data_IF_172600343837
#
_entry.id   IF_172600343837
#
_cell.length_a   1.000
_cell.length_b   1.000
_cell.length_c   1.000
_cell.angle_alpha   90.00
_cell.angle_beta   90.00
_cell.angle_gamma   90.00
#
_symmetry.space_group_name_H-M   'P 1'
#
loop_
_entity.id
_entity.type
_entity.pdbx_description
1 polymer ?
#
# COMPACT_ATOMS: atom_id res chain seq x y z
N UNK A 1 0.71 13.50 1.00
CA UNK A 1 0.16 11.91 1.48
C UNK A 1 1.67 11.25 2.09
N UNK A 2 2.82 10.54 1.03
CA UNK A 2 3.31 10.43 1.25
C UNK A 2 4.58 10.66 2.05
N UNK A 3 5.12 12.19 1.27
CA UNK A 3 6.00 12.91 2.59
C UNK A 3 5.30 13.07 3.64
N UNK A 4 3.78 13.39 4.19
CA UNK A 4 3.38 13.57 5.18
C UNK A 4 3.51 12.57 5.79
N UNK A 5 3.88 11.68 5.38
CA UNK A 5 4.23 10.23 6.88
C UNK A 5 5.78 9.87 7.02
N UNK A 6 6.40 11.37 7.23
CA UNK A 6 7.61 11.17 7.33
C UNK A 6 8.76 9.90 7.42
N UNK A 7 8.15 9.12 6.07
CA UNK A 7 8.79 7.88 5.46
C UNK A 7 10.57 8.56 4.83
N UNK A 8 11.52 7.82 5.53
CA UNK A 8 12.86 7.80 4.73
C UNK A 8 12.93 7.93 3.25
N UNK A 9 13.41 8.67 2.27
CA UNK A 9 13.04 8.24 0.59
C UNK A 9 13.87 7.62 0.50
N UNK A 10 14.63 6.81 1.00
CA UNK A 10 15.59 5.59 0.81
C UNK A 10 14.70 4.15 0.46
N UNK A 11 13.35 4.04 1.70
CA UNK A 11 12.60 3.23 1.95
C UNK A 11 11.49 3.15 0.74
N UNK A 12 11.23 3.90 -0.40
CA UNK A 12 9.98 4.27 -1.00
C UNK A 12 10.84 3.88 -2.05
N UNK A 13 10.13 2.63 -2.67
CA UNK A 13 10.37 2.52 -4.37
C UNK A 13 8.91 3.15 -4.93
N UNK A 14 8.89 4.08 -6.48
CA UNK A 14 7.92 4.01 -7.29
C UNK A 14 8.43 3.92 -8.64
N UNK A 15 7.43 3.34 -8.87
CA UNK A 15 7.35 2.53 -10.48
C UNK A 15 7.68 1.01 -9.92
N UNK A 16 7.73 0.50 -8.88
CA UNK A 16 8.58 -0.89 -8.49
C UNK A 16 7.52 -2.09 -9.12
N UNK A 17 8.87 -2.66 -10.30
CA UNK A 17 8.69 -4.02 -11.23
C UNK A 17 8.14 -4.86 -10.18
N UNK A 18 7.61 -5.97 -10.33
CA UNK A 18 7.41 -7.34 -9.56
C UNK A 18 6.45 -8.37 -11.00
N UNK A 19 6.27 -9.34 -10.05
CA UNK A 19 5.76 -10.66 -11.12
C UNK A 19 4.40 -11.27 -10.39
N UNK A 20 3.29 -11.07 -11.03
CA UNK A 20 1.89 -11.87 -10.32
C UNK A 20 1.81 -12.76 -11.82
N UNK A 21 1.98 -13.61 -11.19
CA UNK A 21 1.37 -15.21 -12.14
C UNK A 21 2.54 -15.47 -13.01
N UNK A 22 4.19 -14.71 -12.93
CA UNK A 22 4.75 -14.91 -14.11
C UNK A 22 4.86 -13.81 -14.80
N UNK A 23 3.19 -12.86 -14.67
CA UNK A 23 3.43 -12.01 -16.19
C UNK A 23 3.73 -10.73 -14.85
N UNK A 24 4.75 -9.68 -15.81
CA UNK A 24 5.69 -8.10 -15.50
C UNK A 24 4.30 -7.31 -14.71
N UNK A 25 4.26 -6.82 -13.55
CA UNK A 25 3.25 -5.60 -12.78
C UNK A 25 4.33 -4.39 -12.52
N UNK A 26 3.58 -3.50 -12.13
CA UNK A 26 4.16 -2.58 -11.61
C UNK A 26 3.28 -1.88 -10.84
N UNK A 27 3.76 -1.90 -9.11
CA UNK A 27 3.27 -0.65 -8.19
C UNK A 27 3.31 0.60 -8.82
N UNK A 28 2.82 1.84 -8.24
CA UNK A 28 2.99 2.80 -8.59
C UNK A 28 4.30 3.38 -7.34
N UNK A 29 3.58 2.68 -5.83
CA UNK A 29 3.92 2.96 -4.77
C UNK A 29 4.82 2.09 -4.19
N UNK A 30 6.07 1.95 -3.55
CA UNK A 30 5.83 0.70 -2.26
C UNK A 30 6.98 1.40 -1.56
N UNK A 31 6.32 1.34 -0.32
CA UNK A 31 7.12 1.73 1.03
C UNK A 31 7.89 0.41 1.60
N UNK A 32 8.55 0.56 2.71
CA UNK A 32 9.79 -0.96 2.74
C UNK A 32 9.83 -0.51 4.29
N UNK A 33 9.54 -1.42 5.40
CA UNK A 33 10.31 -1.26 6.47
C UNK A 33 11.95 -1.22 6.24
N UNK A 34 12.55 -1.10 7.78
CA UNK A 34 14.05 -1.68 8.13
C UNK A 34 14.77 -2.31 7.14
N UNK A 35 14.32 -3.74 7.42
CA UNK A 35 14.46 -4.71 6.78
C UNK A 35 14.58 -5.30 5.62
N UNK A 36 13.39 -4.08 4.28
CA UNK A 36 13.78 -4.16 3.24
C UNK A 36 12.11 -4.72 2.42
N UNK A 37 11.33 -5.55 3.52
CA UNK A 37 9.95 -5.83 3.10
C UNK A 37 9.11 -5.08 2.86
N UNK A 38 7.82 -5.30 2.08
CA UNK A 38 6.90 -4.07 1.69
C UNK A 38 6.35 -3.98 3.07
N UNK A 39 6.04 -2.44 3.67
CA UNK A 39 4.85 -1.94 4.72
C UNK A 39 3.90 -1.72 4.27
N UNK A 40 3.95 -0.71 2.96
CA UNK A 40 2.50 -0.23 2.47
C UNK A 40 3.06 -0.51 1.05
N UNK A 41 1.97 -0.50 0.20
CA UNK A 41 1.40 -0.45 -1.16
C UNK A 41 0.33 0.43 -1.31
N UNK A 42 0.93 1.52 -2.62
CA UNK A 42 -0.08 2.62 -3.02
C UNK A 42 0.28 2.74 -4.57
N UNK A 43 -1.55 2.86 -4.41
CA UNK A 43 -2.06 2.33 -6.29
C UNK A 43 -2.95 3.83 -6.53
N UNK A 44 -2.49 4.81 -7.21
CA UNK A 44 -2.47 6.11 -7.90
C UNK A 44 -3.56 5.92 -9.08
N UNK A 45 -4.22 6.74 -8.94
CA UNK A 45 -5.16 6.68 -10.07
C UNK A 45 -5.22 8.57 -10.59
N UNK A 46 -5.90 8.46 -11.68
CA UNK A 46 -5.89 9.83 -12.13
C UNK A 46 -7.46 10.71 -11.12
N UNK A 47 -6.93 12.14 -11.43
CA UNK A 47 -7.51 12.76 -10.66
C UNK A 47 -9.02 12.87 -10.66
N UNK A 48 -9.40 12.20 -12.13
CA UNK A 48 -10.74 12.48 -12.50
C UNK A 48 -11.71 11.32 -12.30
N UNK A 49 -11.00 10.26 -11.89
CA UNK A 49 -11.45 8.64 -11.48
C UNK A 49 -11.68 8.16 -10.19
N UNK A 50 -12.99 8.07 -10.00
CA UNK A 50 -13.64 8.15 -9.06
C UNK A 50 -13.21 6.65 -8.30
N UNK A 51 -12.89 6.82 -7.57
CA UNK A 51 -11.85 5.30 -6.73
C UNK A 51 -13.06 4.33 -6.28
N UNK A 52 -13.14 3.08 -6.90
CA UNK A 52 -14.35 2.50 -7.01
C UNK A 52 -13.44 0.67 -6.64
N UNK A 53 -14.54 0.15 -6.27
CA UNK A 53 -13.96 -1.38 -6.11
C UNK A 53 -12.73 -2.06 -6.99
N UNK A 54 -13.19 -1.74 -7.93
CA UNK A 54 -12.30 -1.89 -9.08
C UNK A 54 -10.58 -1.98 -8.89
N UNK A 55 -10.78 -0.52 -8.29
CA UNK A 55 -9.06 -0.08 -7.77
C UNK A 55 -8.73 -0.97 -6.76
N UNK A 56 -9.77 -1.02 -5.97
CA UNK A 56 -9.09 -1.87 -4.33
C UNK A 56 -8.82 -3.10 -5.13
N UNK A 57 -9.31 -3.60 -6.03
CA UNK A 57 -9.21 -5.22 -6.33
C UNK A 57 -7.92 -5.46 -7.28
N UNK A 58 -7.73 -4.26 -7.94
CA UNK A 58 -6.21 -4.23 -8.66
C UNK A 58 -5.40 -4.03 -7.53
N UNK A 59 -5.46 -3.51 -6.28
CA UNK A 59 -4.30 -3.20 -5.06
C UNK A 59 -4.14 -4.74 -4.18
N UNK A 60 -5.29 -4.93 -3.92
CA UNK A 60 -5.47 -6.46 -3.47
C UNK A 60 -4.62 -7.71 -3.87
N UNK A 61 -4.87 -7.75 -5.75
CA UNK A 61 -4.45 -8.88 -6.01
C UNK A 61 -2.67 -8.36 -6.37
N UNK A 62 -2.48 -6.82 -6.41
CA UNK A 62 -1.09 -6.95 -6.23
C UNK A 62 -0.63 -7.35 -4.85
N UNK A 63 -1.08 -7.04 -3.84
CA UNK A 63 -1.20 -7.44 -2.27
C UNK A 63 -0.73 -8.45 -2.28
N UNK A 64 -1.42 -9.53 -2.77
CA UNK A 64 -1.21 -11.05 -2.57
C UNK A 64 0.22 -11.02 -2.90
N UNK A 65 1.00 -10.70 -4.32
CA UNK A 65 2.22 -11.13 -3.66
C UNK A 65 3.13 -10.40 -3.26
N UNK A 66 2.87 -8.86 -2.84
CA UNK A 66 3.47 -8.26 -2.16
C UNK A 66 3.63 -8.19 -0.72
N UNK A 67 2.52 -8.76 -0.01
CA UNK A 67 2.31 -8.86 1.43
C UNK A 67 2.26 -7.32 2.12
N UNK A 68 2.39 -6.86 1.35
CA UNK A 68 2.21 -5.24 2.34
C UNK A 68 0.93 -5.40 3.39
N UNK A 69 1.39 -5.40 4.99
CA UNK A 69 0.44 -4.69 5.87
C UNK A 69 -1.05 -3.89 5.23
N UNK A 70 -0.40 -2.78 4.66
CA UNK A 70 -1.20 -1.58 4.55
C UNK A 70 -1.40 -1.61 3.01
N UNK A 71 -2.09 -0.95 2.78
CA UNK A 71 -2.88 -0.46 0.85
C UNK A 71 -3.29 0.76 1.07
N UNK A 72 -2.94 1.50 0.08
CA UNK A 72 -3.46 2.60 -0.44
C UNK A 72 -4.13 2.45 -1.27
N UNK A 73 -5.17 3.00 -1.73
CA UNK A 73 -5.83 3.63 -3.43
C UNK A 73 -6.39 5.10 -3.03
N UNK A 74 -6.03 5.89 -3.78
CA UNK A 74 -5.67 7.42 -3.90
C UNK A 74 -5.76 7.64 -5.22
N UNK A 75 -6.84 9.09 -5.68
CA UNK A 75 -6.91 9.58 -7.01
C UNK A 75 -5.70 10.97 -6.67
N UNK A 76 -5.57 11.25 -5.55
CA UNK A 76 -5.35 12.92 -4.96
C UNK A 76 -5.77 14.13 -4.69
N UNK A 77 -7.70 13.46 -4.76
CA UNK A 77 -8.88 14.16 -4.15
C UNK A 77 -8.98 13.41 -2.74
N UNK A 78 -9.36 11.87 -3.16
CA UNK A 78 -9.64 11.04 -2.01
C UNK A 78 -8.65 9.57 -2.01
N UNK A 79 -8.21 9.28 -0.83
CA UNK A 79 -7.75 8.29 -0.56
C UNK A 79 -8.24 7.33 0.57
N UNK A 80 -8.38 5.97 0.49
CA UNK A 80 -8.57 5.16 1.33
C UNK A 80 -7.73 4.42 1.48
N UNK A 81 -7.11 4.14 3.05
CA UNK A 81 -6.51 3.39 3.69
C UNK A 81 -6.98 1.71 4.20
N UNK A 82 -6.46 1.06 3.93
CA UNK A 82 -6.78 -0.30 4.50
C UNK A 82 -5.37 -0.97 5.18
N UNK A 83 -6.00 -1.44 6.69
CA UNK A 83 -5.02 -2.72 7.38
C UNK A 83 -5.14 -4.20 6.70
N UNK A 84 -4.47 -4.95 6.68
CA UNK A 84 -4.91 -6.30 5.24
C UNK A 84 -4.30 -7.54 6.82
N UNK A 85 -5.50 -8.53 6.75
CA UNK A 85 -5.10 -9.30 7.67
C UNK A 85 -5.10 -10.36 6.94
N UNK A 86 -3.72 -11.08 6.55
CA UNK A 86 -4.09 -12.48 5.53
C UNK A 86 -3.98 -13.82 5.85
N UNK A 87 -4.36 -13.59 7.28
CA UNK A 87 -4.41 -14.84 7.81
C UNK A 87 -5.97 -14.57 7.96
N UNK A 88 -6.65 -13.98 8.17
CA UNK A 88 -8.25 -14.15 7.46
C UNK A 88 -8.89 -13.93 6.45
N UNK A 89 -7.94 -13.59 5.36
CA UNK A 89 -7.90 -12.86 4.55
C UNK A 89 -9.31 -11.50 4.14
N UNK A 90 -8.93 -10.50 5.01
CA UNK A 90 -10.11 -9.68 4.98
C UNK A 90 -8.99 -8.80 5.42
N UNK A 91 -9.60 -7.03 5.52
CA UNK A 91 -9.62 -5.83 5.18
C UNK A 91 -10.17 -4.99 6.29
N UNK A 92 -9.55 -4.16 6.60
CA UNK A 92 -10.30 -3.21 7.45
C UNK A 92 -9.64 -1.66 6.78
N UNK A 93 -10.58 -0.93 6.87
CA UNK A 93 -10.98 0.44 6.58
C UNK A 93 -10.01 1.35 7.53
N UNK A 94 -9.13 2.34 7.13
CA UNK A 94 -8.82 3.15 8.55
C UNK A 94 -8.91 4.26 7.81
N UNK A 95 -9.38 5.35 8.95
CA UNK A 95 -9.82 6.53 8.76
C UNK A 95 -8.36 7.56 8.63
N UNK A 96 -7.77 7.42 9.06
CA UNK A 96 -6.76 7.63 8.36
C UNK A 96 -5.33 6.73 8.30
N UNK A 97 -4.35 7.18 7.66
CA UNK A 97 -2.60 6.29 7.67
C UNK A 97 -1.92 7.13 8.37
N UNK A 98 -1.31 6.22 9.54
CA UNK A 98 -0.66 7.45 10.98
C UNK A 98 0.85 7.30 9.90
N UNK A 99 1.68 8.03 11.04
CA UNK A 99 3.06 8.34 10.35
C UNK A 99 3.54 6.91 10.71
N UNK A 100 5.39 7.22 9.69
CA UNK A 100 5.83 5.73 9.40
C UNK A 100 6.02 4.89 11.18
N UNK A 101 6.63 5.35 11.77
CA UNK A 101 7.61 4.80 12.86
C UNK A 101 5.89 3.79 13.36
N UNK A 102 4.88 4.59 13.15
CA UNK A 102 3.36 4.02 13.90
C UNK A 102 3.45 2.57 12.71
N UNK A 103 3.13 2.98 11.46
CA UNK A 103 2.81 1.98 10.74
C UNK A 103 4.19 0.67 11.19
N UNK A 104 5.00 0.84 11.89
CA UNK A 104 6.06 -0.34 11.71
C UNK A 104 5.18 -1.17 12.69
N UNK A 105 5.30 -0.25 14.06
CA UNK A 105 5.01 -0.75 14.92
C UNK A 105 3.32 -1.62 15.11
N UNK A 106 3.21 -1.07 14.42
CA UNK A 106 1.58 -2.28 13.90
C UNK A 106 1.64 -3.11 13.59
N UNK A 107 2.41 -3.14 12.07
CA UNK A 107 3.14 -4.27 11.44
C UNK A 107 3.72 -4.99 11.98
N UNK A 108 4.82 -4.86 12.48
CA UNK A 108 5.50 -6.04 14.17
C UNK A 108 4.53 -6.74 14.61
N UNK A 109 3.32 -6.51 15.32
CA UNK A 109 2.58 -6.56 16.02
C UNK A 109 3.01 -6.40 17.25
N UNK A 110 1.71 -5.92 18.69
CA UNK A 110 1.79 -6.69 19.98
C UNK A 110 2.87 -7.34 20.36
#
# INVERSE_FOLDING_TARGET
MIQELDVPAGLVAIEAAFRVQGQPRRADVIVHDRQGDPLLLVECKAPRVSIAQDAFDQGARYNIVLQAPYLVVTNGQTHYACAIDFSDQSYTFLDDLPPYDVLLSRADGP
#
